data_IF_465845402331
#
_entry.id   IF_465845402331
#
_cell.length_a   1.000
_cell.length_b   1.000
_cell.length_c   1.000
_cell.angle_alpha   90.00
_cell.angle_beta   90.00
_cell.angle_gamma   90.00
#
_symmetry.space_group_name_H-M   'P 1'
#
loop_
_entity.id
_entity.type
_entity.pdbx_description
1 polymer ?
#
# COMPACT_ATOMS: atom_id res chain seq x y z
N UNK A 1 -17.45 1.85 1.20
CA UNK A 1 -15.84 2.66 0.97
C UNK A 1 -14.81 2.02 1.22
N UNK A 2 -15.32 0.92 2.50
CA UNK A 2 -14.64 -0.33 2.55
C UNK A 2 -13.89 -0.98 1.78
N UNK A 3 -14.58 -1.47 1.11
CA UNK A 3 -14.27 -2.66 -0.48
C UNK A 3 -12.66 -1.78 -1.33
N UNK A 4 -13.25 -0.24 -1.01
CA UNK A 4 -12.32 -0.03 -2.21
C UNK A 4 -11.03 0.43 -1.91
N UNK A 5 -11.03 0.24 -0.78
CA UNK A 5 -9.50 0.31 0.58
C UNK A 5 -8.76 -0.59 0.34
N UNK A 6 -10.03 -2.08 0.70
CA UNK A 6 -10.01 -3.25 0.78
C UNK A 6 -9.02 -3.31 -0.58
N UNK A 7 -9.26 -3.47 -2.07
CA UNK A 7 -8.86 -3.95 -3.20
C UNK A 7 -7.74 -2.88 -3.16
N UNK A 8 -7.62 -1.44 -2.67
CA UNK A 8 -6.24 -1.07 -3.04
C UNK A 8 -5.37 -1.16 -2.03
N UNK A 9 -5.57 -1.88 -0.77
CA UNK A 9 -4.61 -1.92 -0.22
C UNK A 9 -3.77 -3.64 -1.08
N UNK A 10 -4.53 -4.82 -1.47
CA UNK A 10 -4.02 -5.70 -2.11
C UNK A 10 -3.60 -5.26 -3.67
N UNK A 11 -3.64 -4.50 -4.29
CA UNK A 11 -3.34 -4.06 -5.13
C UNK A 11 -1.74 -3.53 -4.87
N UNK A 12 -1.51 -2.60 -4.25
CA UNK A 12 -0.20 -2.43 -3.56
C UNK A 12 0.49 -3.38 -2.82
N UNK A 13 0.05 -4.29 -1.65
CA UNK A 13 0.85 -5.37 -1.74
C UNK A 13 1.54 -6.18 -2.73
N UNK A 14 0.32 -6.79 -4.04
CA UNK A 14 0.61 -7.49 -5.08
C UNK A 14 1.78 -6.64 -5.66
N UNK A 15 1.79 -5.02 -5.78
CA UNK A 15 2.69 -4.73 -6.81
C UNK A 15 4.25 -4.52 -5.96
N UNK A 16 4.27 -4.90 -4.77
CA UNK A 16 5.01 -5.19 -3.81
C UNK A 16 6.15 -6.47 -3.71
N UNK A 17 5.19 -7.04 -3.66
CA UNK A 17 5.61 -8.53 -3.75
C UNK A 17 6.12 -8.59 -5.00
N UNK A 18 5.78 -8.38 -6.45
CA UNK A 18 6.34 -7.83 -7.93
C UNK A 18 7.64 -7.22 -7.77
N UNK A 19 8.17 -6.71 -6.73
CA UNK A 19 9.41 -5.93 -6.78
C UNK A 19 10.31 -6.53 -6.02
N UNK A 20 9.53 -7.66 -5.58
CA UNK A 20 10.98 -8.35 -4.41
C UNK A 20 10.29 -8.07 -3.20
N UNK A 21 9.87 -7.32 -2.21
CA UNK A 21 9.32 -7.26 -1.30
C UNK A 21 8.43 -8.70 -0.46
N UNK A 22 9.06 -8.79 1.01
CA UNK A 22 8.50 -10.33 1.71
C UNK A 22 7.12 -9.98 1.73
N UNK A 23 6.00 -10.60 1.36
CA UNK A 23 4.44 -10.39 2.04
C UNK A 23 4.28 -9.80 3.09
N UNK A 24 5.66 -9.85 4.58
CA UNK A 24 4.77 -9.23 5.52
C UNK A 24 5.37 -7.86 5.89
N UNK A 25 6.76 -7.63 5.16
CA UNK A 25 6.88 -6.16 4.89
C UNK A 25 5.85 -5.57 4.53
N UNK A 26 5.70 -5.94 3.25
CA UNK A 26 4.87 -5.35 2.12
C UNK A 26 3.25 -4.71 2.98
N UNK A 27 2.96 -5.55 3.67
CA UNK A 27 1.95 -5.62 4.49
C UNK A 27 1.67 -4.28 5.20
N UNK A 28 2.73 -4.17 6.59
CA UNK A 28 3.09 -3.54 7.22
C UNK A 28 3.65 -2.04 6.89
N UNK A 29 4.30 -1.88 5.53
CA UNK A 29 4.39 -0.28 4.83
C UNK A 29 3.71 0.09 4.45
N UNK A 30 1.92 -0.67 3.76
CA UNK A 30 1.20 0.01 3.02
C UNK A 30 0.59 0.34 4.00
N UNK A 31 0.07 -0.21 4.95
CA UNK A 31 -0.64 -0.24 6.03
C UNK A 31 -0.63 1.63 6.80
N UNK A 32 1.42 1.47 6.94
CA UNK A 32 1.61 2.60 7.67
C UNK A 32 1.72 3.56 6.73
N UNK A 33 1.57 3.44 4.94
CA UNK A 33 1.38 4.28 4.36
C UNK A 33 0.20 5.34 4.16
N UNK A 34 -1.04 4.10 3.91
CA UNK A 34 -2.83 4.68 4.45
C UNK A 34 -2.67 5.12 5.23
N UNK A 35 -2.51 5.12 6.34
CA UNK A 35 -3.03 6.02 7.56
C UNK A 35 -1.86 7.30 7.49
N UNK A 36 -0.96 7.61 6.30
CA UNK A 36 -0.87 9.12 6.25
C UNK A 36 -2.18 9.75 5.27
N UNK A 37 -3.12 9.12 4.48
CA UNK A 37 -3.76 9.58 3.74
C UNK A 37 -4.91 10.20 4.88
N UNK A 38 -5.71 11.51 4.62
CA UNK A 38 -7.26 11.79 5.01
C UNK A 38 -8.07 11.39 4.08
N UNK A 39 -8.08 10.75 2.98
CA UNK A 39 -9.12 9.96 2.11
C UNK A 39 -8.02 9.16 1.34
N UNK A 40 -8.82 8.01 0.58
CA UNK A 40 -8.25 6.91 -0.26
C UNK A 40 -7.17 7.56 -0.92
N UNK A 41 -6.13 6.86 -1.41
CA UNK A 41 -4.89 7.86 -2.01
C UNK A 41 -5.34 7.26 -3.49
N UNK A 42 -4.79 7.75 -4.51
CA UNK A 42 -4.38 6.43 -5.63
C UNK A 42 -3.43 5.70 -5.34
N UNK A 43 -3.26 4.37 -6.18
CA UNK A 43 -2.56 3.31 -6.09
C UNK A 43 -1.38 3.50 -6.82
N UNK A 44 -0.54 4.48 -7.25
CA UNK A 44 0.23 5.19 -7.46
C UNK A 44 0.87 5.99 -6.28
N UNK A 45 0.12 6.85 -5.66
CA UNK A 45 0.91 7.57 -4.90
C UNK A 45 0.74 6.51 -3.23
N UNK A 46 0.39 5.82 -3.04
CA UNK A 46 0.28 5.13 -2.20
C UNK A 46 1.50 3.77 -2.20
N UNK A 47 1.49 3.27 -3.56
CA UNK A 47 3.23 2.77 -3.57
C UNK A 47 4.16 3.70 -3.50
N UNK A 48 3.94 5.12 -3.99
CA UNK A 48 4.88 5.95 -4.06
C UNK A 48 5.52 6.18 -2.58
N UNK A 49 4.37 6.72 -1.59
CA UNK A 49 4.53 6.71 -0.06
C UNK A 49 5.06 5.33 0.56
N UNK A 50 4.23 4.28 0.12
CA UNK A 50 4.81 2.89 1.00
C UNK A 50 6.30 2.55 0.67
N UNK A 51 6.79 2.94 -0.56
CA UNK A 51 8.41 2.53 -0.72
C UNK A 51 9.29 3.83 0.12
N UNK A 52 9.03 4.98 0.62
CA UNK A 52 9.51 5.61 1.65
C UNK A 52 9.51 5.05 2.59
N UNK A 53 8.84 4.10 3.09
CA UNK A 53 8.40 3.87 4.44
C UNK A 53 9.20 2.32 4.79
N UNK A 54 9.71 1.89 3.35
CA UNK A 54 10.36 0.63 3.67
C UNK A 54 11.79 0.88 4.24
#
# INVERSE_FOLDING_TARGET
EKKKEEALKEDAISALINLGYQRQEALKAVEKALNKFSQLPRLEDLIKETLRQL
#
